data_IF_100191214156
#
_entry.id   IF_100191214156
#
_cell.length_a   1.000
_cell.length_b   1.000
_cell.length_c   1.000
_cell.angle_alpha   90.00
_cell.angle_beta   90.00
_cell.angle_gamma   90.00
#
_symmetry.space_group_name_H-M   'P 1'
#
loop_
_entity.id
_entity.type
_entity.pdbx_description
1 polymer ?
#
# COMPACT_ATOMS: atom_id res chain seq x y z
N UNK A 1 -10.69 -7.98 11.53
CA UNK A 1 -10.07 -9.29 10.93
C UNK A 1 -9.20 -8.49 10.10
N UNK A 2 -7.78 -7.72 10.25
CA UNK A 2 -7.25 -7.34 9.53
C UNK A 2 -6.26 -8.00 9.16
N UNK A 3 -5.82 -7.88 7.60
CA UNK A 3 -5.12 -8.23 6.91
C UNK A 3 -3.31 -8.03 7.11
N UNK A 4 -3.18 -8.74 7.94
CA UNK A 4 -1.46 -8.92 8.02
C UNK A 4 -0.96 -9.76 7.12
N UNK A 5 -0.15 -8.71 6.25
CA UNK A 5 -0.04 -8.92 4.82
C UNK A 5 1.47 -9.63 4.82
N UNK A 6 1.13 -11.00 5.30
CA UNK A 6 2.91 -11.66 4.79
C UNK A 6 3.03 -12.22 2.97
N UNK A 7 3.30 -10.71 3.00
CA UNK A 7 3.73 -10.80 0.91
C UNK A 7 4.74 -10.20 0.85
N UNK A 8 5.85 -11.22 1.13
CA UNK A 8 7.22 -10.94 0.52
C UNK A 8 7.94 -12.59 0.36
N UNK A 9 7.25 -13.51 0.34
CA UNK A 9 7.64 -14.89 -0.48
C UNK A 9 6.69 -15.32 -1.40
N UNK A 10 7.26 -15.20 -2.79
CA UNK A 10 7.32 -16.65 -3.46
C UNK A 10 7.53 -15.71 -5.25
N UNK A 11 7.95 -16.94 -5.92
CA UNK A 11 9.35 -16.68 -6.82
C UNK A 11 8.83 -15.91 -7.98
N UNK A 12 9.83 -14.94 -8.46
CA UNK A 12 9.31 -14.63 -10.18
C UNK A 12 9.04 -16.01 -11.26
N UNK A 13 7.97 -15.92 -11.11
CA UNK A 13 7.48 -16.79 -12.31
C UNK A 13 8.01 -16.30 -13.65
N UNK A 14 8.77 -16.25 -14.29
CA UNK A 14 9.31 -16.00 -15.40
C UNK A 14 8.59 -17.00 -15.99
N UNK A 15 7.52 -16.49 -17.00
CA UNK A 15 7.21 -16.98 -18.46
C UNK A 15 7.99 -16.22 -19.61
N UNK A 16 8.41 -17.07 -20.46
CA UNK A 16 8.83 -17.39 -21.50
C UNK A 16 8.40 -16.72 -22.60
N UNK A 17 8.84 -15.64 -23.22
CA UNK A 17 8.20 -14.80 -24.23
C UNK A 17 7.91 -13.43 -24.58
N UNK A 18 7.65 -12.61 -23.46
CA UNK A 18 7.01 -11.25 -23.78
C UNK A 18 8.08 -10.07 -23.10
N UNK A 19 8.70 -9.74 -24.20
CA UNK A 19 9.76 -8.32 -24.00
C UNK A 19 9.04 -7.54 -22.59
N UNK A 20 9.10 -7.52 -21.41
CA UNK A 20 8.49 -6.68 -20.87
C UNK A 20 9.43 -5.11 -21.19
N UNK A 21 8.64 -3.76 -21.47
CA UNK A 21 9.22 -2.63 -21.68
C UNK A 21 9.96 -2.29 -20.05
N UNK A 22 11.33 -1.63 -20.42
CA UNK A 22 11.82 -1.19 -18.67
C UNK A 22 10.86 -0.74 -17.51
N UNK A 23 9.98 0.10 -17.92
CA UNK A 23 9.06 0.75 -17.34
C UNK A 23 8.17 -0.62 -16.10
N UNK A 24 8.29 -1.32 -17.00
CA UNK A 24 7.05 -2.41 -16.49
C UNK A 24 7.59 -3.62 -15.26
N UNK A 25 9.02 -3.34 -15.20
CA UNK A 25 10.14 -3.98 -14.16
C UNK A 25 9.57 -3.85 -12.94
N UNK A 26 8.82 -3.16 -12.46
CA UNK A 26 8.98 -2.57 -10.81
C UNK A 26 7.22 -2.67 -10.77
N UNK A 27 6.93 -3.23 -11.62
CA UNK A 27 4.97 -3.23 -11.19
C UNK A 27 4.72 -4.42 -10.92
N UNK A 28 4.01 -4.47 -9.26
CA UNK A 28 3.27 -5.63 -8.36
C UNK A 28 2.04 -5.46 -9.33
N UNK A 29 2.08 -6.28 -10.60
CA UNK A 29 1.08 -6.86 -11.25
C UNK A 29 0.53 -8.10 -10.88
N UNK A 30 -0.67 -8.21 -9.80
CA UNK A 30 -1.05 -9.90 -9.64
C UNK A 30 -1.98 -9.87 -10.69
N UNK A 31 -2.20 -10.88 -11.88
CA UNK A 31 -2.86 -11.68 -12.82
C UNK A 31 -3.95 -12.58 -12.22
N UNK A 32 -4.93 -12.47 -12.21
CA UNK A 32 -6.31 -13.56 -11.79
C UNK A 32 -6.89 -13.24 -13.10
N UNK A 33 -7.31 -14.54 -13.77
CA UNK A 33 -7.45 -14.56 -15.25
C UNK A 33 -8.47 -14.07 -15.90
N UNK A 34 -9.24 -12.89 -15.21
CA UNK A 34 -9.89 -11.72 -15.92
C UNK A 34 -10.26 -10.43 -15.33
N UNK A 35 -8.72 -10.01 -14.16
CA UNK A 35 -8.31 -8.91 -13.94
C UNK A 35 -7.15 -8.66 -13.43
N UNK A 36 -6.72 -7.67 -13.09
CA UNK A 36 -5.90 -6.86 -13.02
C UNK A 36 -5.68 -6.29 -11.48
N UNK A 37 -4.40 -6.22 -10.75
CA UNK A 37 -4.28 -5.62 -9.63
C UNK A 37 -3.14 -4.68 -9.72
N UNK A 38 -3.10 -3.25 -9.39
CA UNK A 38 -2.08 -1.79 -9.57
C UNK A 38 -2.20 -1.51 -8.53
N UNK A 39 -1.18 -1.63 -7.68
CA UNK A 39 -1.10 -0.76 -6.42
C UNK A 39 -0.52 0.65 -6.88
N UNK A 40 -0.73 1.32 -6.34
CA UNK A 40 0.34 2.72 -6.04
C UNK A 40 0.26 2.81 -4.47
N UNK A 41 1.72 3.28 -4.02
CA UNK A 41 2.20 3.95 -2.66
C UNK A 41 2.32 5.42 -2.42
N UNK A 42 1.57 6.10 -1.41
CA UNK A 42 1.86 7.25 -1.71
C UNK A 42 2.42 7.92 -0.32
N UNK A 43 3.75 9.02 0.05
CA UNK A 43 3.73 9.61 1.31
C UNK A 43 3.56 10.58 1.40
N UNK A 44 3.98 11.40 2.42
CA UNK A 44 3.33 10.71 3.97
C UNK A 44 2.18 10.54 3.86
N UNK A 45 1.24 9.46 5.01
CA UNK A 45 -0.38 9.32 5.20
C UNK A 45 -0.44 10.23 6.08
N UNK A 46 0.26 10.29 7.29
CA UNK A 46 0.04 11.30 8.50
C UNK A 46 1.27 12.42 8.94
N UNK A 47 0.36 13.78 9.05
CA UNK A 47 1.73 14.75 9.12
C UNK A 47 2.40 14.55 10.62
N UNK A 48 3.28 15.48 10.96
CA UNK A 48 4.17 15.47 11.90
C UNK A 48 3.31 14.88 13.14
N UNK A 49 2.36 15.95 13.09
CA UNK A 49 1.87 16.14 14.73
C UNK A 49 1.11 14.60 15.08
N UNK A 50 0.79 14.58 13.95
CA UNK A 50 -0.25 13.03 13.96
C UNK A 50 0.22 11.40 14.18
N UNK A 51 2.02 11.95 13.50
CA UNK A 51 2.75 10.92 13.89
C UNK A 51 3.01 10.39 15.67
N UNK A 52 3.00 11.65 16.55
CA UNK A 52 3.96 11.76 17.48
C UNK A 52 2.69 11.29 18.26
N UNK A 53 1.34 11.81 18.10
CA UNK A 53 0.59 11.09 18.78
C UNK A 53 0.10 10.00 18.64
N UNK A 54 0.06 9.00 17.29
CA UNK A 54 -0.36 7.93 17.36
C UNK A 54 1.10 6.89 17.90
N UNK A 55 2.30 7.38 18.04
CA UNK A 55 3.48 6.70 18.29
C UNK A 55 3.17 6.65 19.62
N UNK A 56 2.84 7.58 20.04
CA UNK A 56 2.55 7.81 22.04
C UNK A 56 1.50 6.84 21.90
N UNK A 57 0.32 7.02 21.56
CA UNK A 57 -0.95 5.70 21.85
C UNK A 57 -0.92 4.50 21.62
N UNK A 58 0.23 4.02 20.73
CA UNK A 58 0.54 2.83 20.04
C UNK A 58 1.91 2.32 21.26
N UNK A 59 2.46 3.59 21.79
CA UNK A 59 3.35 3.00 22.62
C UNK A 59 2.29 2.49 24.04
N UNK A 60 1.58 3.13 24.76
CA UNK A 60 0.90 2.63 25.95
C UNK A 60 -0.92 1.72 25.52
N UNK A 61 -0.62 1.23 24.62
CA UNK A 61 -1.35 0.29 24.25
C UNK A 61 -1.24 -0.96 23.53
N UNK A 62 0.13 -0.77 22.97
CA UNK A 62 0.61 -2.26 22.37
C UNK A 62 1.79 -2.32 22.83
N UNK A 63 2.77 -1.50 22.75
CA UNK A 63 4.44 -1.83 23.08
C UNK A 63 5.00 -1.24 23.43
N UNK A 64 5.85 -0.76 24.70
CA UNK A 64 6.24 0.40 24.80
C UNK A 64 7.85 0.09 23.86
N UNK A 65 8.44 -0.83 23.39
CA UNK A 65 9.60 -0.95 22.65
C UNK A 65 9.30 -0.52 21.14
N UNK A 66 8.20 0.09 21.17
CA UNK A 66 8.27 0.82 19.52
C UNK A 66 8.64 2.06 19.83
N UNK A 67 9.53 2.63 19.29
CA UNK A 67 10.45 3.61 18.67
C UNK A 67 9.90 4.44 17.82
N UNK A 68 9.61 4.00 16.69
CA UNK A 68 9.08 4.69 15.30
C UNK A 68 7.85 4.32 14.48
N UNK A 69 7.18 5.12 14.15
CA UNK A 69 6.47 4.85 13.04
C UNK A 69 6.94 5.29 11.84
N UNK A 70 6.67 4.81 10.44
CA UNK A 70 6.24 5.56 9.56
C UNK A 70 5.41 5.26 8.37
N UNK A 71 4.59 5.68 7.64
CA UNK A 71 3.60 5.70 7.08
C UNK A 71 3.22 6.10 5.32
N UNK A 72 2.36 4.66 5.39
CA UNK A 72 2.54 5.43 3.47
C UNK A 72 1.03 4.67 3.13
N UNK A 73 0.31 5.40 2.39
CA UNK A 73 -0.80 5.25 2.02
C UNK A 73 -0.63 4.27 0.49
N UNK A 74 -1.92 3.55 0.79
CA UNK A 74 -1.79 2.33 -0.66
C UNK A 74 -2.97 2.78 -1.49
N UNK A 75 -2.91 2.12 -2.80
CA UNK A 75 -4.26 2.72 -3.79
C UNK A 75 -4.35 1.04 -4.42
N UNK A 76 -5.21 0.45 -4.00
CA UNK A 76 -5.48 -0.42 -4.46
C UNK A 76 -6.33 -0.91 -6.06
N UNK A 77 -6.22 -0.40 -7.17
CA UNK A 77 -7.13 -0.08 -8.22
C UNK A 77 -7.24 -1.90 -8.95
N UNK A 78 -8.42 -2.19 -9.11
CA UNK A 78 -8.56 -3.41 -9.97
C UNK A 78 -8.48 -2.92 -11.21
N UNK A 79 -8.21 -3.71 -12.59
CA UNK A 79 -8.28 -3.06 -13.35
C UNK A 79 -9.31 -4.14 -14.35
N UNK A 80 -10.17 -4.29 -15.24
CA UNK A 80 -10.96 -5.03 -16.24
C UNK A 80 -9.99 -5.25 -17.23
N UNK A 81 -9.06 -4.26 -18.12
CA UNK A 81 -8.55 -4.26 -18.97
C UNK A 81 -7.31 -3.77 -18.25
N UNK A 82 -6.00 -3.47 -19.56
CA UNK A 82 -4.69 -3.20 -18.89
C UNK A 82 -4.89 -1.72 -19.71
N UNK A 83 -4.56 -0.46 -18.68
CA UNK A 83 -4.79 1.06 -18.96
C UNK A 83 -3.48 1.06 -20.13
N UNK A 84 -3.66 2.32 -21.37
CA UNK A 84 -2.64 2.93 -22.41
C UNK A 84 -1.99 3.56 -21.34
N UNK A 85 -0.76 4.07 -22.07
CA UNK A 85 0.50 4.76 -20.89
C UNK A 85 -0.19 6.00 -20.96
N UNK A 86 -1.22 6.56 -21.67
CA UNK A 86 -1.64 8.42 -20.97
C UNK A 86 -2.78 8.04 -20.24
N UNK A 87 -3.60 6.87 -20.10
CA UNK A 87 -4.36 6.91 -19.14
C UNK A 87 -4.08 6.15 -17.94
N UNK A 88 -2.99 5.84 -18.03
CA UNK A 88 -1.85 5.41 -16.52
C UNK A 88 -1.43 6.97 -16.20
N UNK A 89 -1.17 8.15 -17.00
CA UNK A 89 -0.29 9.02 -16.34
C UNK A 89 -1.96 9.93 -15.96
N UNK A 90 -3.19 9.53 -16.40
CA UNK A 90 -4.18 10.49 -15.93
C UNK A 90 -4.02 10.03 -14.85
N UNK A 91 -4.16 8.51 -14.29
CA UNK A 91 -4.92 7.74 -13.00
C UNK A 91 -3.55 8.10 -11.82
N UNK A 92 -2.30 8.42 -12.17
CA UNK A 92 -1.18 9.27 -11.37
C UNK A 92 -1.50 9.76 -11.23
N UNK A 93 -2.02 11.26 -11.90
CA UNK A 93 -2.07 11.97 -11.78
C UNK A 93 -3.17 12.65 -10.99
N UNK A 94 -4.44 11.84 -10.83
CA UNK A 94 -5.55 11.75 -9.99
C UNK A 94 -5.11 11.52 -8.92
N UNK A 95 -4.01 10.44 -8.41
CA UNK A 95 -3.55 10.05 -6.88
C UNK A 95 -2.65 10.97 -6.26
N UNK A 96 -1.71 11.37 -7.35
CA UNK A 96 -0.77 12.51 -6.68
C UNK A 96 -0.97 13.44 -6.24
N UNK A 97 -0.38 14.06 -4.95
CA UNK A 97 -0.30 15.39 -4.90
C UNK A 97 -0.12 16.47 -5.30
N UNK A 98 -1.26 17.34 -5.28
CA UNK A 98 -0.59 18.80 -6.48
C UNK A 98 0.65 19.10 -6.53
N UNK A 99 1.43 19.37 -4.91
CA UNK A 99 2.42 19.95 -4.91
C UNK A 99 3.62 19.59 -4.63
N UNK A 100 3.48 17.66 -4.65
CA UNK A 100 4.39 16.59 -4.44
C UNK A 100 4.12 15.37 -5.39
N UNK A 101 3.97 15.49 -6.45
CA UNK A 101 3.75 14.33 -7.26
C UNK A 101 5.03 13.16 -7.23
N UNK A 102 5.93 13.00 -7.17
CA UNK A 102 6.94 12.36 -6.82
C UNK A 102 6.63 11.50 -5.43
N UNK A 103 6.24 11.83 -4.88
CA UNK A 103 5.64 11.11 -3.92
C UNK A 103 4.60 9.96 -3.82
N UNK A 104 4.27 9.52 -5.23
CA UNK A 104 3.35 8.92 -5.48
C UNK A 104 4.22 7.65 -6.39
N UNK A 105 4.14 6.43 -5.93
CA UNK A 105 5.04 5.45 -6.55
C UNK A 105 4.30 4.09 -6.43
N UNK A 106 4.91 3.19 -7.79
CA UNK A 106 4.53 1.94 -7.92
C UNK A 106 5.35 0.52 -7.09
N UNK A 107 6.32 1.52 -6.46
CA UNK A 107 7.05 0.27 -5.24
C UNK A 107 6.73 1.00 -3.82
N UNK A 108 6.40 0.70 -2.96
CA UNK A 108 6.86 0.74 -1.74
C UNK A 108 7.85 1.50 -0.89
N UNK A 109 7.71 2.61 -0.30
CA UNK A 109 8.62 3.47 0.18
C UNK A 109 9.13 2.64 1.57
N UNK A 110 8.20 1.65 2.21
CA UNK A 110 8.67 1.13 3.70
C UNK A 110 9.65 -0.36 2.88
N UNK A 111 9.25 -1.08 2.14
CA UNK A 111 9.85 -1.74 1.99
C UNK A 111 11.50 -2.24 2.32
N UNK A 112 12.17 -1.30 1.53
CA UNK A 112 13.82 -0.65 1.54
C UNK A 112 13.83 -1.40 2.84
N UNK A 113 13.29 -0.61 4.21
CA UNK A 113 13.64 -0.76 5.58
C UNK A 113 13.68 -1.81 6.23
N UNK A 114 12.55 -2.67 5.88
CA UNK A 114 12.53 -3.94 6.65
C UNK A 114 13.50 -5.19 6.23
N UNK A 115 14.20 -5.19 4.94
CA UNK A 115 15.01 -5.77 4.32
C UNK A 115 16.68 -6.25 5.06
N UNK A 116 16.41 -4.83 6.16
CA UNK A 116 17.89 -4.72 6.48
C UNK A 116 17.90 -4.77 8.21
N UNK A 117 16.37 -4.71 8.87
CA UNK A 117 16.64 -4.93 10.53
C UNK A 117 15.22 -5.91 10.72
N UNK A 118 16.05 -6.84 11.94
CA UNK A 118 15.25 -7.87 12.55
C UNK A 118 14.29 -6.88 13.87
N UNK A 119 14.33 -5.57 13.64
CA UNK A 119 13.43 -5.27 14.30
C UNK A 119 12.71 -4.19 13.71
N UNK A 120 11.77 -4.54 12.55
CA UNK A 120 11.04 -3.72 11.61
C UNK A 120 9.34 -4.59 11.66
N UNK A 121 8.43 -4.27 11.40
CA UNK A 121 7.23 -4.78 10.61
C UNK A 121 6.80 -3.87 10.08
N UNK A 122 5.98 -4.61 8.84
CA UNK A 122 5.18 -3.90 8.28
C UNK A 122 3.21 -4.09 8.55
N UNK A 123 2.78 -3.42 9.04
CA UNK A 123 0.94 -3.46 9.33
C UNK A 123 0.65 -2.92 8.47
N UNK A 124 -0.30 -3.57 7.52
CA UNK A 124 -1.29 -3.15 6.74
C UNK A 124 -2.78 -2.86 7.30
N UNK A 125 -3.35 -1.71 7.21
CA UNK A 125 -5.15 -1.85 7.45
C UNK A 125 -6.04 -0.70 6.24
N UNK A 126 -6.59 -2.13 5.99
CA UNK A 126 -7.41 -1.51 5.16
C UNK A 126 -8.94 -2.32 5.33
N UNK A 127 -10.00 -1.59 4.11
CA UNK A 127 -11.52 -2.34 3.96
C UNK A 127 -10.82 -3.70 3.40
N UNK A 128 -12.13 -4.69 3.82
CA UNK A 128 -11.65 -6.28 3.15
C UNK A 128 -11.95 -6.27 1.97
N UNK A 129 -11.58 -6.36 0.97
CA UNK A 129 -11.87 -6.84 -0.16
C UNK A 129 -13.02 -7.84 -1.00
N UNK A 130 -14.04 -8.13 0.42
CA UNK A 130 -15.44 -8.54 -0.09
C UNK A 130 -16.04 -7.85 -0.40
N UNK A 131 -16.00 -6.61 -0.29
CA UNK A 131 -17.18 -5.56 -0.65
C UNK A 131 -16.80 -4.17 -0.76
N UNK A 132 -17.33 -3.45 -1.78
CA UNK A 132 -16.64 -2.23 -2.12
C UNK A 132 -17.04 -1.23 -1.55
N UNK A 133 -15.98 -0.01 -0.64
CA UNK A 133 -16.37 0.72 0.35
C UNK A 133 -17.14 1.89 -0.12
N UNK A 134 -17.51 3.14 -0.10
CA UNK A 134 -18.30 3.90 -0.68
C UNK A 134 -17.24 4.43 -1.18
N UNK A 135 -16.12 4.87 -0.47
CA UNK A 135 -14.78 5.40 -0.76
C UNK A 135 -14.65 5.14 -2.57
N UNK A 136 -14.43 3.44 -2.86
CA UNK A 136 -14.49 2.91 -3.90
C UNK A 136 -15.54 3.28 -5.03
N UNK A 137 -16.62 3.42 -4.29
CA UNK A 137 -18.19 3.91 -5.70
C UNK A 137 -17.76 5.11 -6.07
N UNK A 138 -17.18 6.56 -5.02
CA UNK A 138 -17.09 7.44 -5.15
C UNK A 138 -15.53 7.55 -6.54
N UNK A 139 -14.35 7.24 -6.03
CA UNK A 139 -13.06 7.09 -7.09
C UNK A 139 -13.89 6.75 -8.42
N UNK A 140 -14.42 5.44 -8.26
CA UNK A 140 -14.66 4.57 -9.81
C UNK A 140 -15.62 5.89 -10.93
N UNK A 141 -16.75 6.37 -9.73
CA UNK A 141 -17.37 7.56 -10.76
C UNK A 141 -16.29 8.56 -11.26
N UNK A 142 -15.03 8.87 -10.27
CA UNK A 142 -14.06 10.48 -11.10
C UNK A 142 -13.55 9.94 -11.90
N UNK A 143 -12.77 8.41 -11.82
CA UNK A 143 -12.26 7.54 -13.03
C UNK A 143 -12.95 7.14 -13.96
N UNK A 144 -14.30 7.56 -14.12
CA UNK A 144 -15.19 7.36 -15.68
C UNK A 144 -15.19 8.55 -16.04
N UNK A 145 -15.08 9.37 -15.39
CA UNK A 145 -15.81 11.32 -15.88
C UNK A 145 -14.57 11.28 -16.55
N UNK A 146 -13.28 10.84 -15.99
CA UNK A 146 -11.79 10.97 -16.83
C UNK A 146 -11.75 9.84 -17.73
N UNK A 147 -12.54 9.42 -18.28
CA UNK A 147 -12.43 8.36 -19.08
C UNK A 147 -11.47 6.99 -18.99
N UNK A 148 -11.13 6.78 -17.93
CA UNK A 148 -11.08 5.54 -17.18
C UNK A 148 -11.75 4.54 -16.66
N UNK A 149 -12.68 3.97 -17.59
CA UNK A 149 -13.60 3.02 -17.67
C UNK A 149 -13.24 2.10 -17.15
N UNK A 150 -11.98 1.41 -17.53
CA UNK A 150 -11.31 0.14 -17.20
C UNK A 150 -11.38 -0.16 -15.47
N UNK A 151 -11.19 1.06 -15.23
CA UNK A 151 -11.08 0.54 -13.24
C UNK A 151 -12.56 0.55 -12.70
N UNK A 152 -12.30 -0.89 -12.41
CA UNK A 152 -13.74 -1.60 -11.90
C UNK A 152 -13.89 -1.31 -10.34
N UNK A 153 -12.56 -1.00 -9.63
CA UNK A 153 -12.63 -0.84 -8.13
C UNK A 153 -11.16 0.13 -7.84
N UNK A 154 -11.65 1.04 -6.96
CA UNK A 154 -10.63 1.81 -6.29
C UNK A 154 -10.31 1.77 -4.90
N UNK A 155 -9.62 1.00 -4.05
CA UNK A 155 -9.51 1.04 -2.40
C UNK A 155 -8.05 1.66 -1.88
N UNK A 156 -8.71 2.44 -0.96
CA UNK A 156 -7.34 2.72 0.07
C UNK A 156 -6.96 2.27 1.43
N UNK A 157 -5.96 1.70 1.49
CA UNK A 157 -4.86 1.01 2.85
C UNK A 157 -4.06 1.62 3.10
N UNK A 158 -3.67 1.85 4.44
CA UNK A 158 -2.49 2.35 5.23
C UNK A 158 -1.89 1.22 5.78
N UNK A 159 -0.76 2.00 4.96
CA UNK A 159 0.95 0.61 5.88
C UNK A 159 1.35 1.48 6.72
N UNK A 160 2.09 0.91 7.52
CA UNK A 160 2.67 1.26 9.22
C UNK A 160 4.18 0.58 9.20
N UNK A 161 5.58 1.21 9.16
CA UNK A 161 6.34 0.38 9.22
C UNK A 161 6.79 0.75 11.12
N UNK A 162 6.69 0.07 11.46
CA UNK A 162 6.89 0.01 13.07
C UNK A 162 8.22 -0.19 13.61
N UNK A 163 8.96 1.09 13.80
CA UNK A 163 10.65 -0.13 14.02
C UNK A 163 10.71 -0.47 15.81
N UNK A 164 11.29 -0.87 16.05
CA UNK A 164 11.58 -1.51 17.84
C UNK A 164 12.63 -1.31 17.89
N UNK A 165 13.04 -1.15 19.40
CA UNK A 165 13.97 -0.75 20.10
C UNK A 165 14.93 -1.90 20.00
N UNK A 166 16.33 -1.50 19.55
CA UNK A 166 17.13 -3.15 19.21
C UNK A 166 17.27 -3.56 20.47
N UNK A 167 16.86 -5.19 20.36
CA UNK A 167 17.01 -5.97 21.47
C UNK A 167 15.48 -6.28 21.98
N UNK A 168 14.83 -5.83 21.64
CA UNK A 168 13.69 -6.60 21.60
C UNK A 168 12.50 -7.29 20.89
N UNK A 169 11.96 -8.50 21.69
CA UNK A 169 11.54 -8.97 20.75
C UNK A 169 10.63 -8.66 19.77
N UNK A 170 9.88 -10.07 18.87
CA UNK A 170 9.23 -9.47 17.89
C UNK A 170 7.72 -8.98 18.11
N UNK A 171 7.00 -8.41 17.88
CA UNK A 171 6.21 -8.30 18.20
C UNK A 171 4.80 -9.52 18.22
N UNK A 172 3.85 -9.74 19.10
CA UNK A 172 2.99 -10.78 19.01
C UNK A 172 2.01 -10.86 18.34
N UNK A 173 1.35 -11.57 17.93
CA UNK A 173 -0.24 -11.59 17.34
C UNK A 173 -1.28 -10.92 17.78
N UNK A 174 -1.05 -10.68 19.08
CA UNK A 174 -2.25 -9.60 20.08
C UNK A 174 -2.01 -8.49 19.52
N UNK A 175 -0.82 -8.35 19.98
CA UNK A 175 -0.23 -6.62 19.87
C UNK A 175 -0.34 -6.42 18.21
N UNK A 176 0.03 -7.16 17.42
CA UNK A 176 -0.54 -6.73 16.14
C UNK A 176 -1.57 -6.36 15.51
N UNK A 177 -2.82 -7.56 16.56
CA UNK A 177 -3.91 -7.19 16.30
C UNK A 177 -4.88 -6.08 17.07
N UNK A 178 -4.24 -5.51 18.07
CA UNK A 178 -4.32 -4.55 18.94
C UNK A 178 -4.28 -3.35 17.96
N UNK A 179 -2.83 -3.12 17.21
CA UNK A 179 -2.62 -2.22 16.62
C UNK A 179 -3.32 -1.57 15.45
N UNK A 180 -3.75 -2.86 14.98
CA UNK A 180 -4.75 -2.82 13.67
C UNK A 180 -6.07 -2.69 13.81
N UNK A 181 -6.34 -2.52 14.96
CA UNK A 181 -8.03 -2.59 15.61
C UNK A 181 -8.32 -0.65 15.68
#
# INVERSE_FOLDING_TARGET
MFQISDHCLLPLLQYPGVLTPHWLRNLLVRWNRSQVLFIFYRKPFLQENEYEELLRKVQEKVACNIVGIRTEQCFNVELEKALTPEKLATLKWLLAETYEPEKLQTCSFLEGEVCGSPYSVIVEVGPRMAFSTAFSTNAVSICKALSLTEVARLERSRRYHLSLQPGSGPLDKCQLNSFAA
#
